data_IF_021409596021
#
_entry.id   IF_021409596021
#
_cell.length_a   1.000
_cell.length_b   1.000
_cell.length_c   1.000
_cell.angle_alpha   90.00
_cell.angle_beta   90.00
_cell.angle_gamma   90.00
#
_symmetry.space_group_name_H-M   'P 1'
#
loop_
_entity.id
_entity.type
_entity.pdbx_description
1 polymer ?
#
# COMPACT_ATOMS: atom_id res chain seq x y z
N UNK A 1 -22.25 13.04 -23.81
CA UNK A 1 -22.23 11.94 -22.99
C UNK A 1 -21.50 12.92 -21.64
N UNK A 2 -22.06 12.70 -20.40
CA UNK A 2 -21.90 13.21 -19.30
C UNK A 2 -20.41 12.60 -18.90
N UNK A 3 -19.86 13.47 -18.94
CA UNK A 3 -18.38 13.24 -18.67
C UNK A 3 -18.26 14.07 -16.87
N UNK A 4 -17.48 13.70 -15.53
CA UNK A 4 -17.33 14.05 -14.75
C UNK A 4 -16.63 15.49 -14.62
N UNK A 5 -16.93 16.34 -13.79
CA UNK A 5 -16.42 17.58 -13.75
C UNK A 5 -14.42 17.13 -13.27
N UNK A 6 -14.51 16.20 -12.37
CA UNK A 6 -12.74 15.85 -12.01
C UNK A 6 -11.97 15.55 -13.19
N UNK A 7 -12.84 14.95 -14.34
CA UNK A 7 -11.76 14.02 -15.12
C UNK A 7 -11.69 15.43 -16.48
N UNK A 8 -12.55 16.72 -16.35
CA UNK A 8 -12.73 17.68 -17.84
C UNK A 8 -12.29 18.65 -16.96
N UNK A 9 -11.77 19.00 -15.60
CA UNK A 9 -11.16 20.15 -15.38
C UNK A 9 -9.40 19.88 -14.14
N UNK A 10 -9.25 18.90 -15.60
CA UNK A 10 -7.92 18.32 -15.17
C UNK A 10 -7.16 19.45 -15.07
N UNK A 11 -5.89 20.19 -14.35
CA UNK A 11 -4.59 20.70 -14.81
C UNK A 11 -3.91 20.03 -16.19
N UNK A 12 -3.30 21.01 -17.01
CA UNK A 12 -2.10 20.83 -17.70
C UNK A 12 -0.99 21.16 -17.05
N UNK A 13 -1.05 21.97 -15.96
CA UNK A 13 0.44 22.77 -15.35
C UNK A 13 0.48 21.82 -14.24
N UNK A 14 1.70 21.71 -14.24
CA UNK A 14 2.77 21.33 -12.85
C UNK A 14 2.29 22.06 -11.55
N UNK A 15 2.54 23.39 -12.07
CA UNK A 15 1.86 24.15 -10.64
C UNK A 15 0.49 24.56 -10.55
N UNK A 16 0.24 24.06 -11.17
CA UNK A 16 -1.83 23.48 -10.90
C UNK A 16 -2.01 22.45 -9.87
N UNK A 17 -1.26 21.14 -10.04
CA UNK A 17 -1.04 20.22 -9.12
C UNK A 17 -1.11 20.86 -8.18
N UNK A 18 -2.42 20.31 -7.09
CA UNK A 18 -2.76 20.54 -5.66
C UNK A 18 -1.53 19.40 -4.97
N UNK A 19 -0.90 19.55 -3.77
CA UNK A 19 -0.12 19.01 -2.88
C UNK A 19 1.50 18.30 -3.86
N UNK A 20 1.45 17.14 -3.03
CA UNK A 20 3.26 16.54 -3.64
C UNK A 20 4.17 17.79 -3.86
N UNK A 21 4.38 18.68 -2.96
CA UNK A 21 5.17 19.99 -3.26
C UNK A 21 6.66 18.84 -2.94
N UNK A 22 7.00 17.92 -2.47
CA UNK A 22 8.06 17.08 -1.93
C UNK A 22 8.84 16.42 -3.78
N UNK A 23 7.88 16.27 -4.34
CA UNK A 23 8.15 15.51 -5.92
C UNK A 23 7.79 16.53 -6.99
N UNK A 24 6.79 17.63 -6.86
CA UNK A 24 6.49 18.84 -8.00
C UNK A 24 6.87 20.39 -7.38
N UNK A 25 7.12 20.41 -6.51
CA UNK A 25 7.62 22.12 -5.44
C UNK A 25 9.19 22.46 -6.97
N UNK A 26 9.41 23.34 -6.25
CA UNK A 26 10.65 24.27 -7.30
C UNK A 26 11.88 23.20 -7.49
N UNK A 27 12.71 22.21 -6.46
CA UNK A 27 13.47 21.35 -6.50
C UNK A 27 12.56 20.31 -6.20
N UNK A 28 11.67 20.15 -6.63
CA UNK A 28 11.09 18.35 -6.35
C UNK A 28 12.23 17.74 -7.66
N UNK A 29 12.21 16.48 -7.42
CA UNK A 29 12.84 15.86 -7.99
C UNK A 29 11.70 15.47 -9.46
N UNK A 30 10.51 14.83 -9.48
CA UNK A 30 10.21 14.55 -10.73
C UNK A 30 10.20 16.10 -11.72
N UNK A 31 9.65 17.19 -11.43
CA UNK A 31 9.38 18.49 -11.66
C UNK A 31 11.00 18.85 -12.50
N UNK A 32 11.68 18.05 -12.10
CA UNK A 32 13.20 18.52 -12.71
C UNK A 32 13.43 17.57 -13.64
N UNK A 33 13.12 15.88 -13.68
CA UNK A 33 12.77 15.27 -15.09
C UNK A 33 12.07 15.59 -15.83
N UNK A 34 11.07 16.05 -15.55
CA UNK A 34 9.89 16.31 -16.70
C UNK A 34 10.32 17.52 -17.36
N UNK A 35 11.39 18.91 -16.60
CA UNK A 35 11.63 19.90 -17.13
C UNK A 35 12.38 19.77 -18.19
N UNK A 36 13.78 18.21 -18.02
CA UNK A 36 14.78 18.34 -18.72
C UNK A 36 14.30 17.23 -19.99
N UNK A 37 13.17 17.04 -19.78
CA UNK A 37 12.43 16.23 -21.33
C UNK A 37 13.22 14.67 -21.52
N UNK A 38 13.89 14.35 -20.27
CA UNK A 38 14.47 13.07 -20.73
C UNK A 38 13.22 12.32 -19.41
N UNK A 39 12.54 11.18 -20.03
CA UNK A 39 11.49 10.95 -18.93
C UNK A 39 11.74 9.07 -18.93
N UNK A 40 12.70 8.95 -17.87
CA UNK A 40 12.45 7.54 -17.20
C UNK A 40 11.46 6.67 -17.26
N UNK A 41 11.57 5.33 -17.30
CA UNK A 41 10.09 4.29 -16.44
C UNK A 41 9.97 5.16 -15.37
N UNK A 42 8.82 4.91 -14.57
CA UNK A 42 8.34 5.47 -13.58
C UNK A 42 7.31 4.76 -13.00
N UNK A 43 7.16 4.58 -11.61
CA UNK A 43 6.29 4.11 -10.99
C UNK A 43 5.63 5.03 -10.06
N UNK A 44 4.74 5.39 -10.04
CA UNK A 44 3.97 6.20 -8.66
C UNK A 44 2.89 5.84 -8.30
N UNK A 45 3.21 5.57 -6.75
CA UNK A 45 2.14 4.38 -6.08
C UNK A 45 1.98 5.94 -5.10
N UNK A 46 0.90 5.05 -4.03
CA UNK A 46 0.18 6.00 -3.22
C UNK A 46 -1.47 6.56 -3.44
N UNK A 47 -2.48 6.98 -2.81
CA UNK A 47 -3.84 6.77 -2.33
C UNK A 47 -4.19 7.56 -3.47
N UNK A 48 -5.89 7.28 -3.75
CA UNK A 48 -6.41 7.20 -5.34
C UNK A 48 -6.35 9.19 -4.62
N UNK A 49 -7.03 9.66 -6.01
CA UNK A 49 -7.05 10.91 -5.98
C UNK A 49 -5.94 12.06 -5.51
N UNK A 50 -4.50 11.83 -5.81
CA UNK A 50 -3.75 12.31 -5.52
C UNK A 50 -2.92 12.98 -6.61
N UNK A 51 -3.85 13.32 -7.88
CA UNK A 51 -3.01 13.06 -8.64
C UNK A 51 -1.78 12.39 -10.20
N UNK A 52 -1.86 10.87 -9.42
CA UNK A 52 -1.19 10.80 -10.35
C UNK A 52 -1.59 10.43 -11.86
N UNK A 53 -2.78 10.24 -12.32
CA UNK A 53 -3.32 10.43 -13.80
C UNK A 53 -2.65 11.28 -14.38
N UNK A 54 -3.15 12.56 -13.83
CA UNK A 54 -2.85 14.11 -13.88
C UNK A 54 -1.54 14.57 -14.40
N UNK A 55 -0.62 14.07 -13.27
CA UNK A 55 0.83 14.12 -13.49
C UNK A 55 1.40 13.69 -14.84
N UNK A 56 0.82 12.31 -14.91
CA UNK A 56 1.40 11.17 -16.24
C UNK A 56 0.99 11.44 -17.52
N UNK A 57 -0.23 12.76 -17.34
CA UNK A 57 -0.88 13.43 -18.71
C UNK A 57 0.18 14.91 -19.24
N UNK A 58 0.17 15.28 -18.15
CA UNK A 58 1.38 16.37 -18.39
C UNK A 58 2.57 16.12 -18.64
N UNK A 59 3.15 14.93 -18.41
CA UNK A 59 4.51 14.19 -18.67
C UNK A 59 4.15 13.68 -20.52
N UNK A 60 3.16 13.90 -20.56
CA UNK A 60 3.12 12.89 -22.17
C UNK A 60 2.67 14.48 -23.19
N UNK A 61 2.26 15.09 -22.66
CA UNK A 61 2.07 16.66 -23.14
C UNK A 61 3.34 17.40 -23.49
N UNK A 62 4.29 17.35 -22.17
CA UNK A 62 5.32 18.05 -22.31
C UNK A 62 6.49 17.38 -22.97
N UNK A 63 6.45 16.16 -23.53
CA UNK A 63 7.58 15.55 -24.30
C UNK A 63 7.03 14.89 -25.49
N UNK A 64 5.75 15.44 -25.84
CA UNK A 64 5.52 15.08 -27.34
C UNK A 64 5.20 13.69 -27.89
N UNK A 65 4.72 13.01 -26.66
CA UNK A 65 4.74 11.29 -26.43
C UNK A 65 2.73 11.11 -26.74
N UNK A 66 2.94 10.35 -27.51
CA UNK A 66 1.36 9.90 -27.79
C UNK A 66 1.56 8.87 -26.26
N UNK A 67 0.28 9.20 -25.64
CA UNK A 67 -0.20 9.08 -24.29
C UNK A 67 -1.22 7.96 -24.40
N UNK A 68 -0.28 6.60 -24.35
CA UNK A 68 -1.62 5.34 -24.22
C UNK A 68 -1.87 4.76 -22.50
N UNK A 69 -3.38 4.65 -22.03
CA UNK A 69 -3.77 4.55 -21.11
C UNK A 69 -4.70 2.71 -21.15
N UNK A 70 -3.64 2.41 -20.13
CA UNK A 70 -4.52 0.87 -19.84
C UNK A 70 -4.85 1.12 -18.16
N UNK A 71 -5.88 0.21 -17.90
CA UNK A 71 -6.53 -0.25 -16.72
C UNK A 71 -6.09 -1.49 -16.44
N UNK A 72 -5.15 -2.07 -15.40
CA UNK A 72 -4.80 -3.04 -15.08
C UNK A 72 -5.85 -4.19 -14.97
N UNK A 73 -6.82 -3.53 -14.31
CA UNK A 73 -8.17 -4.25 -13.66
C UNK A 73 -8.86 -4.44 -15.17
N UNK A 74 -8.63 -3.81 -15.99
CA UNK A 74 -9.92 -4.35 -17.38
C UNK A 74 -8.75 -4.92 -18.66
N UNK A 75 -7.32 -4.49 -19.03
CA UNK A 75 -6.76 -4.25 -19.61
C UNK A 75 -6.24 -6.13 -19.94
N UNK A 76 -6.08 -6.83 -20.77
CA UNK A 76 -5.37 -8.27 -20.98
C UNK A 76 -3.90 -7.94 -21.95
N UNK A 77 -3.49 -8.88 -22.04
CA UNK A 77 -2.03 -9.13 -22.98
C UNK A 77 -2.76 -8.49 -24.39
N UNK A 78 -3.84 -8.76 -24.87
CA UNK A 78 -4.66 -8.25 -26.42
C UNK A 78 -4.19 -6.55 -26.50
N UNK A 79 -4.87 -5.78 -25.12
CA UNK A 79 -4.31 -4.95 -25.19
C UNK A 79 -2.57 -4.04 -25.29
N UNK A 80 -2.52 -5.20 -24.86
CA UNK A 80 -0.65 -4.42 -24.53
C UNK A 80 -0.55 -4.51 -26.14
N UNK A 81 -0.54 -6.10 -26.70
CA UNK A 81 -0.18 -6.04 -28.03
C UNK A 81 -0.86 -5.25 -29.25
N UNK A 82 -1.83 -4.76 -28.96
CA UNK A 82 -2.32 -3.68 -29.79
C UNK A 82 -1.77 -2.06 -29.85
N UNK A 83 -1.59 -1.42 -28.71
CA UNK A 83 -0.64 -0.63 -28.38
C UNK A 83 1.18 -0.70 -28.88
N UNK A 84 1.39 -2.45 -29.03
CA UNK A 84 2.33 -2.43 -29.54
C UNK A 84 2.78 -2.49 -31.08
N UNK A 85 1.61 -3.13 -32.01
CA UNK A 85 1.05 -2.87 -32.92
C UNK A 85 1.01 -1.47 -33.48
N UNK A 86 1.27 -0.58 -32.81
CA UNK A 86 1.19 1.39 -33.11
C UNK A 86 2.24 1.79 -33.38
N UNK A 87 3.61 1.37 -32.27
CA UNK A 87 4.66 1.55 -32.78
C UNK A 87 5.34 1.42 -33.74
N UNK A 88 6.75 2.54 -33.93
CA UNK A 88 6.82 2.63 -35.00
C UNK A 88 6.42 3.27 -36.47
N UNK A 89 5.05 3.71 -36.16
CA UNK A 89 3.81 4.25 -37.19
C UNK A 89 3.96 5.78 -36.89
N UNK A 90 3.38 6.12 -38.19
CA UNK A 90 3.19 7.77 -38.46
C UNK A 90 2.20 8.10 -37.13
N UNK A 91 1.43 7.61 -36.39
CA UNK A 91 0.78 7.92 -35.19
C UNK A 91 1.31 7.92 -33.83
N UNK A 92 2.66 7.80 -33.83
CA UNK A 92 3.38 7.83 -33.06
C UNK A 92 4.97 8.11 -32.71
N UNK A 93 5.03 9.50 -33.70
CA UNK A 93 6.46 9.66 -33.83
C UNK A 93 7.53 10.16 -33.25
N UNK A 94 7.42 10.43 -31.64
CA UNK A 94 8.29 10.60 -31.01
C UNK A 94 7.76 9.53 -29.56
N UNK A 95 7.77 7.98 -29.97
CA UNK A 95 7.11 7.43 -29.01
C UNK A 95 5.65 7.04 -28.30
N UNK A 96 5.61 5.79 -27.48
CA UNK A 96 4.91 5.76 -26.45
C UNK A 96 5.12 6.14 -25.33
N UNK A 97 4.40 6.82 -24.60
CA UNK A 97 4.30 7.05 -22.79
C UNK A 97 2.78 5.87 -22.33
N UNK A 98 3.11 5.07 -21.95
CA UNK A 98 2.27 3.90 -21.43
C UNK A 98 2.26 4.63 -20.47
N UNK A 99 1.01 4.94 -19.80
CA UNK A 99 0.18 5.05 -18.63
C UNK A 99 -0.37 3.95 -18.03
N UNK A 100 0.07 3.04 -17.34
CA UNK A 100 0.04 1.84 -16.75
C UNK A 100 -1.15 2.02 -15.38
N UNK A 101 -2.59 1.40 -15.29
CA UNK A 101 -3.24 2.02 -13.91
C UNK A 101 -3.30 0.76 -13.23
N UNK A 102 -2.93 1.19 -12.22
CA UNK A 102 -3.21 0.37 -11.26
C UNK A 102 -2.53 -1.90 -11.38
N UNK A 103 -1.22 -1.26 -11.45
CA UNK A 103 -0.19 -2.46 -11.75
C UNK A 103 -0.67 -3.70 -11.01
N UNK A 104 -1.06 -3.53 -9.99
CA UNK A 104 -0.69 -4.60 -8.97
C UNK A 104 -1.73 -5.71 -9.24
N UNK A 105 -3.07 -5.68 -10.85
CA UNK A 105 -3.89 -6.47 -11.05
C UNK A 105 -3.49 -6.79 -12.21
N UNK A 106 -1.87 -6.76 -12.56
CA UNK A 106 -1.14 -7.60 -13.70
C UNK A 106 -0.68 -8.75 -12.80
N UNK A 107 -0.68 -9.78 -13.32
CA UNK A 107 -0.28 -11.28 -13.17
C UNK A 107 1.44 -10.39 -13.78
N UNK A 108 2.47 -11.63 -13.26
CA UNK A 108 3.89 -11.56 -13.49
C UNK A 108 4.10 -12.10 -14.89
N UNK A 109 3.35 -12.36 -15.57
CA UNK A 109 3.55 -12.71 -16.97
C UNK A 109 3.16 -11.27 -18.10
N UNK A 110 2.30 -11.35 -17.62
CA UNK A 110 1.50 -9.56 -18.49
C UNK A 110 2.66 -8.54 -18.00
N UNK A 111 2.97 -8.32 -17.01
CA UNK A 111 3.83 -7.46 -16.66
C UNK A 111 5.51 -7.90 -17.30
N UNK A 112 5.86 -9.25 -17.26
CA UNK A 112 6.98 -9.50 -18.36
C UNK A 112 6.47 -9.33 -19.72
N UNK A 113 5.56 -9.13 -20.21
CA UNK A 113 5.39 -8.67 -21.71
C UNK A 113 5.52 -7.31 -22.05
N UNK A 114 5.92 -6.61 -21.54
CA UNK A 114 6.14 -5.42 -21.45
C UNK A 114 8.03 -4.78 -21.18
N UNK A 115 8.58 -5.77 -20.63
CA UNK A 115 9.94 -5.23 -20.24
C UNK A 115 10.63 -5.46 -21.64
N UNK A 116 11.00 -6.05 -23.05
CA UNK A 116 11.46 -5.89 -24.38
C UNK A 116 11.02 -4.24 -24.97
N UNK A 117 9.75 -4.17 -24.58
CA UNK A 117 9.11 -2.59 -25.40
C UNK A 117 9.57 -1.54 -24.57
N UNK A 118 9.93 -1.83 -23.24
CA UNK A 118 10.84 -0.93 -22.00
C UNK A 118 12.29 -0.75 -22.68
N UNK A 119 12.71 -1.74 -22.58
CA UNK A 119 14.53 -2.02 -22.49
C UNK A 119 15.04 -1.17 -24.01
N UNK A 120 14.05 -1.44 -24.97
CA UNK A 120 14.38 -0.86 -26.19
C UNK A 120 13.95 0.39 -26.08
N UNK A 121 13.38 1.23 -25.50
CA UNK A 121 12.79 2.59 -25.08
C UNK A 121 11.89 2.56 -26.15
N UNK A 122 11.69 2.05 -26.81
CA UNK A 122 9.80 2.40 -27.81
C UNK A 122 8.56 2.98 -27.14
N UNK A 123 8.34 1.83 -25.47
CA UNK A 123 7.52 2.41 -24.49
C UNK A 123 8.81 2.93 -23.45
N UNK A 124 7.23 4.35 -22.86
CA UNK A 124 8.20 4.88 -21.64
C UNK A 124 7.02 4.78 -20.87
N UNK A 125 7.16 3.43 -19.86
CA UNK A 125 6.13 3.40 -18.39
C UNK A 125 6.15 4.22 -17.66
N UNK A 126 5.07 4.66 -17.47
CA UNK A 126 4.88 5.28 -15.90
C UNK A 126 3.00 4.35 -15.89
N UNK A 127 3.98 3.54 -14.50
CA UNK A 127 2.71 2.53 -13.76
C UNK A 127 2.58 3.18 -12.57
N UNK A 128 1.19 3.22 -12.10
CA UNK A 128 0.72 3.18 -10.77
C UNK A 128 -0.26 2.44 -10.02
N UNK A 129 0.17 2.52 -8.77
CA UNK A 129 -0.52 1.96 -7.70
C UNK A 129 -0.82 2.36 -6.30
N UNK A 130 -1.55 1.80 -5.87
CA UNK A 130 -2.48 1.97 -4.71
C UNK A 130 -1.30 1.28 -3.27
N UNK A 131 -1.01 0.09 -4.17
CA UNK A 131 0.13 -0.75 -3.10
C UNK A 131 1.49 -0.19 -2.98
N UNK A 132 2.32 -0.75 -2.00
CA UNK A 132 3.57 -0.69 -2.10
C UNK A 132 4.21 -1.34 -3.14
N UNK A 133 5.12 -0.49 -4.18
CA UNK A 133 5.86 -1.30 -5.22
C UNK A 133 6.30 -2.56 -5.12
N UNK A 134 7.46 -2.31 -4.19
CA UNK A 134 8.05 -3.66 -3.78
C UNK A 134 7.48 -4.59 -3.52
N UNK A 135 6.13 -4.70 -3.31
CA UNK A 135 5.60 -5.91 -3.36
C UNK A 135 4.76 -6.71 -4.92
N UNK A 136 4.22 -5.60 -5.33
CA UNK A 136 2.79 -5.67 -6.36
C UNK A 136 3.75 -5.99 -8.12
N UNK A 137 5.00 -4.91 -7.57
CA UNK A 137 5.56 -4.80 -9.16
C UNK A 137 6.56 -6.03 -9.14
N UNK A 138 6.73 -6.53 -10.73
CA UNK A 138 7.85 -7.14 -10.84
C UNK A 138 9.35 -6.82 -10.66
N UNK A 139 10.46 -7.57 -10.17
CA UNK A 139 12.04 -7.06 -9.94
C UNK A 139 12.37 -6.36 -10.92
N UNK A 140 12.01 -7.10 -12.35
CA UNK A 140 12.81 -5.96 -13.72
C UNK A 140 12.39 -4.90 -14.04
N UNK A 141 11.20 -4.76 -13.61
CA UNK A 141 10.33 -3.95 -14.06
C UNK A 141 10.92 -2.35 -13.03
N UNK A 142 11.13 -2.86 -11.78
CA UNK A 142 11.76 -2.01 -10.79
C UNK A 142 12.74 -1.75 -10.55
N UNK A 143 13.79 -2.18 -11.07
CA UNK A 143 14.89 -2.29 -11.32
C UNK A 143 15.18 -1.66 -12.48
N UNK A 144 14.54 -0.88 -13.59
CA UNK A 144 14.68 -0.13 -14.39
C UNK A 144 13.73 1.06 -14.64
N UNK A 145 12.74 1.57 -13.25
CA UNK A 145 11.87 2.33 -12.86
C UNK A 145 11.94 3.05 -11.88
N UNK A 146 11.99 4.26 -11.57
CA UNK A 146 12.10 5.63 -10.85
C UNK A 146 10.67 5.37 -9.68
N UNK A 147 10.87 5.21 -8.50
CA UNK A 147 9.69 4.92 -7.87
C UNK A 147 9.64 6.25 -7.12
N UNK A 148 7.70 6.99 -7.44
CA UNK A 148 7.73 8.06 -6.98
C UNK A 148 6.51 7.74 -5.32
N UNK A 149 6.83 8.76 -4.80
CA UNK A 149 5.78 8.45 -3.62
C UNK A 149 4.71 9.44 -3.72
N UNK A 150 3.62 9.43 -3.56
CA UNK A 150 2.04 10.41 -3.84
C UNK A 150 1.78 10.10 -2.90
N UNK A 151 1.79 11.47 -1.58
CA UNK A 151 1.22 11.48 -0.43
C UNK A 151 -0.06 12.24 -0.32
N UNK A 152 -0.88 12.11 1.12
CA UNK A 152 -2.41 12.56 1.06
C UNK A 152 -2.36 14.12 0.70
N UNK A 153 -3.29 14.33 0.37
CA UNK A 153 -3.30 16.06 0.15
C UNK A 153 -3.56 16.77 1.12
N UNK A 154 -3.24 17.20 2.44
CA UNK A 154 -3.55 18.04 2.98
C UNK A 154 -4.92 19.04 2.98
N UNK A 155 -5.67 19.34 3.69
CA UNK A 155 -6.97 19.42 3.10
C UNK A 155 -7.34 20.93 3.20
N UNK A 156 -5.88 22.15 3.61
CA UNK A 156 -5.40 23.27 2.96
C UNK A 156 -5.04 23.42 1.63
N UNK A 157 -4.30 22.44 0.77
CA UNK A 157 -3.86 22.55 -0.37
C UNK A 157 -4.79 21.59 -1.40
N UNK A 158 -6.11 21.34 -1.09
CA UNK A 158 -7.16 20.79 -1.54
C UNK A 158 -8.17 21.94 -1.96
N UNK A 159 -8.20 23.42 -1.08
CA UNK A 159 -9.70 24.18 -1.17
C UNK A 159 -9.05 25.03 -2.70
N UNK A 160 -8.08 25.53 -2.76
CA UNK A 160 -7.48 25.79 -4.37
C UNK A 160 -8.44 24.99 -5.56
N UNK A 161 -8.30 23.57 -5.36
CA UNK A 161 -8.88 22.90 -6.30
C UNK A 161 -10.41 23.38 -6.40
N UNK A 162 -10.59 23.14 -4.82
CA UNK A 162 -12.23 22.95 -4.61
C UNK A 162 -12.74 24.14 -5.52
N UNK A 163 -12.08 25.51 -5.04
CA UNK A 163 -12.20 26.94 -5.14
C UNK A 163 -12.66 27.12 -6.97
N UNK A 164 -11.84 26.61 -7.45
CA UNK A 164 -11.28 26.22 -9.43
C UNK A 164 -12.29 25.62 -9.37
N UNK A 165 -12.88 24.26 -9.23
CA UNK A 165 -13.86 23.28 -9.56
C UNK A 165 -15.14 24.40 -9.60
N UNK A 166 -15.26 25.28 -8.47
CA UNK A 166 -16.84 26.54 -8.21
C UNK A 166 -16.64 27.49 -9.16
N UNK A 167 -15.70 27.78 -9.65
CA UNK A 167 -15.53 29.14 -10.73
C UNK A 167 -15.93 28.47 -11.88
N UNK A 168 -15.48 27.28 -12.05
CA UNK A 168 -15.70 26.85 -13.62
C UNK A 168 -16.96 26.48 -13.82
N UNK A 169 -17.44 25.55 -13.13
CA UNK A 169 -19.42 25.70 -12.96
C UNK A 169 -20.37 26.71 -12.58
N UNK A 170 -19.79 28.19 -12.28
CA UNK A 170 -20.25 29.22 -12.28
C UNK A 170 -19.78 29.92 -13.59
N UNK A 171 -19.16 30.00 -14.19
CA UNK A 171 -18.58 30.14 -15.52
C UNK A 171 -19.74 29.32 -16.29
N UNK A 172 -19.78 28.11 -16.69
CA UNK A 172 -20.48 27.27 -17.25
C UNK A 172 -22.20 27.51 -17.14
N UNK A 173 -22.44 27.81 -15.89
CA UNK A 173 -23.98 27.94 -15.70
C UNK A 173 -24.34 29.34 -15.61
N UNK A 174 -23.59 30.21 -15.87
CA UNK A 174 -23.94 32.05 -16.05
C UNK A 174 -24.42 32.14 -14.68
N UNK A 175 -23.76 31.62 -13.44
CA UNK A 175 -24.66 31.74 -12.17
C UNK A 175 -23.02 32.83 -11.26
N UNK A 176 -23.55 33.41 -10.22
CA UNK A 176 -22.60 34.32 -9.45
C UNK A 176 -22.47 33.42 -8.60
N UNK A 177 -21.64 32.58 -7.42
CA UNK A 177 -21.32 31.81 -6.66
C UNK A 177 -21.58 32.83 -5.10
N UNK A 178 -22.57 32.30 -3.97
CA UNK A 178 -22.54 33.09 -3.17
C UNK A 178 -21.80 32.05 -2.03
N UNK A 179 -21.07 31.65 -1.66
CA UNK A 179 -20.17 30.84 -0.52
C UNK A 179 -19.90 31.28 0.72
N UNK A 180 -20.95 30.13 1.75
CA UNK A 180 -20.84 30.54 2.91
C UNK A 180 -19.69 30.18 3.71
N UNK A 181 -19.22 31.15 4.52
CA UNK A 181 -17.41 30.79 5.13
C UNK A 181 -17.78 29.51 5.62
N UNK A 182 -16.91 28.65 5.03
CA UNK A 182 -16.19 27.35 5.74
C UNK A 182 -16.25 26.43 5.07
N UNK A 183 -17.09 26.11 3.79
CA UNK A 183 -17.88 25.58 3.01
C UNK A 183 -16.79 24.91 1.89
N UNK A 184 -15.86 25.73 1.65
CA UNK A 184 -14.41 24.99 1.09
C UNK A 184 -13.63 24.22 1.92
N UNK A 185 -13.33 25.17 2.88
CA UNK A 185 -12.42 24.03 4.37
C UNK A 185 -13.28 22.66 4.49
N UNK A 186 -15.32 22.85 4.81
CA UNK A 186 -15.69 21.56 4.87
C UNK A 186 -15.13 20.90 3.69
N UNK A 187 -15.77 20.92 2.52
CA UNK A 187 -15.45 19.49 1.55
C UNK A 187 -14.14 19.41 1.52
N UNK A 188 -12.93 19.97 1.24
CA UNK A 188 -11.42 19.66 1.70
C UNK A 188 -11.11 18.60 2.67
N UNK A 189 -11.74 19.06 3.90
CA UNK A 189 -11.60 18.01 4.90
C UNK A 189 -12.24 17.05 4.78
N UNK A 190 -13.32 17.16 4.40
CA UNK A 190 -13.87 15.78 3.82
C UNK A 190 -14.05 14.70 2.86
N UNK A 191 -12.92 15.31 2.19
CA UNK A 191 -12.46 14.13 1.06
C UNK A 191 -11.14 13.47 1.34
N UNK A 192 -10.88 13.29 2.62
CA UNK A 192 -9.57 12.33 2.68
C UNK A 192 -8.25 13.08 2.11
N UNK A 193 -7.79 13.81 1.24
CA UNK A 193 -7.16 14.37 0.36
C UNK A 193 -7.09 13.24 -0.55
N UNK A 194 -8.15 12.95 -0.95
CA UNK A 194 -8.66 12.74 -2.50
C UNK A 194 -9.32 14.26 -3.14
N UNK A 195 -8.63 14.87 -4.03
CA UNK A 195 -8.86 15.52 -4.74
C UNK A 195 -9.97 15.48 -5.85
N UNK A 196 -10.37 14.03 -6.35
CA UNK A 196 -10.94 13.76 -7.35
C UNK A 196 -12.18 13.57 -6.89
N UNK A 197 -12.61 13.35 -5.42
CA UNK A 197 -13.66 13.47 -4.54
C UNK A 197 -13.86 14.65 -3.72
N UNK A 198 -13.29 15.46 -3.91
CA UNK A 198 -13.72 17.00 -2.97
C UNK A 198 -14.48 17.79 -4.39
N UNK A 199 -13.70 17.30 -6.21
CA UNK A 199 -13.98 17.83 -7.05
C UNK A 199 -15.68 17.42 -7.09
N UNK A 200 -15.55 16.16 -7.24
CA UNK A 200 -17.08 15.39 -6.96
C UNK A 200 -18.38 16.40 -6.16
N UNK A 201 -17.47 16.61 -5.05
CA UNK A 201 -18.33 16.71 -3.90
C UNK A 201 -19.26 18.43 -4.13
N UNK A 202 -17.96 18.97 -4.67
CA UNK A 202 -18.58 20.07 -5.57
C UNK A 202 -19.68 20.37 -6.33
N UNK A 203 -18.99 19.50 -7.63
CA UNK A 203 -20.34 19.22 -8.64
C UNK A 203 -21.42 19.04 -7.73
N UNK A 204 -21.67 17.72 -6.94
CA UNK A 204 -23.10 17.74 -6.29
C UNK A 204 -23.77 18.67 -5.52
N UNK A 205 -22.56 19.86 -4.71
CA UNK A 205 -23.41 20.79 -4.27
C UNK A 205 -24.22 21.76 -5.15
N UNK A 206 -23.71 22.13 -6.47
CA UNK A 206 -23.44 22.87 -7.06
C UNK A 206 -24.51 22.51 -8.01
N UNK A 207 -25.06 21.16 -7.96
CA UNK A 207 -26.18 20.52 -8.51
C UNK A 207 -27.53 20.81 -7.55
N UNK A 208 -27.44 20.62 -6.10
CA UNK A 208 -28.54 20.65 -5.22
C UNK A 208 -28.57 22.30 -4.67
N UNK A 209 -27.71 22.94 -4.90
CA UNK A 209 -27.79 24.43 -4.63
C UNK A 209 -29.29 25.01 -4.85
N UNK A 210 -29.22 26.37 -4.27
CA UNK A 210 -30.42 26.78 -4.37
C UNK A 210 -30.19 27.59 -5.19
N UNK A 211 -30.79 28.14 -6.39
CA UNK A 211 -30.60 29.25 -7.20
C UNK A 211 -31.46 30.17 -7.19
N UNK A 212 -31.42 31.73 -7.47
CA UNK A 212 -31.99 32.85 -7.51
C UNK A 212 -31.41 33.56 -7.63
N UNK A 213 -32.17 34.61 -8.97
CA UNK A 213 -31.80 35.93 -9.44
C UNK A 213 -30.44 35.84 -9.76
N UNK A 214 -30.13 34.59 -10.63
CA UNK A 214 -28.31 34.42 -11.35
C UNK A 214 -27.42 34.23 -10.64
N UNK A 215 -27.99 33.85 -8.95
CA UNK A 215 -27.26 33.32 -8.13
C UNK A 215 -27.34 32.21 -7.78
N UNK A 216 -26.07 31.56 -6.94
CA UNK A 216 -26.05 29.83 -6.64
C UNK A 216 -25.47 30.43 -5.27
N UNK A 217 -26.47 29.80 -3.91
CA UNK A 217 -26.23 29.76 -3.13
C UNK A 217 -25.47 28.57 -2.42
N UNK A 218 -24.35 28.40 -2.22
CA UNK A 218 -23.43 27.11 -1.32
C UNK A 218 -23.18 27.25 0.03
N UNK A 219 -24.12 26.60 0.89
CA UNK A 219 -24.77 26.86 2.17
C UNK A 219 -23.39 25.64 3.19
N UNK A 220 -22.95 26.04 4.14
CA UNK A 220 -22.48 25.23 4.54
C UNK A 220 -23.25 23.76 5.39
N UNK A 221 -24.31 23.86 5.41
CA UNK A 221 -25.58 22.78 5.61
C UNK A 221 -25.79 22.04 4.55
N UNK A 222 -25.35 22.60 3.17
CA UNK A 222 -25.59 21.45 2.25
C UNK A 222 -24.19 20.57 2.19
N UNK A 223 -23.39 21.40 2.49
CA UNK A 223 -21.65 20.95 2.19
C UNK A 223 -21.84 19.85 3.37
N UNK A 224 -22.06 19.97 4.88
CA UNK A 224 -22.36 18.92 5.95
C UNK A 224 -22.62 17.47 4.95
N UNK A 225 -24.19 17.56 4.54
CA UNK A 225 -24.66 16.72 4.42
C UNK A 225 -24.07 16.49 3.41
N UNK A 226 -23.82 16.27 2.23
CA UNK A 226 -22.76 15.48 1.02
C UNK A 226 -21.75 14.88 1.80
N UNK A 227 -20.94 16.03 2.91
CA UNK A 227 -19.84 15.60 3.71
C UNK A 227 -20.09 14.18 4.53
N UNK A 228 -21.16 13.96 5.26
CA UNK A 228 -21.18 12.78 5.53
C UNK A 228 -22.20 11.81 5.18
N UNK A 229 -22.53 11.91 4.36
CA UNK A 229 -22.68 10.77 3.01
C UNK A 229 -21.04 10.44 2.73
N UNK A 230 -20.42 11.43 2.55
CA UNK A 230 -18.71 10.75 2.31
C UNK A 230 -17.96 10.44 3.69
N UNK A 231 -18.17 11.10 4.49
CA UNK A 231 -17.19 10.48 5.44
C UNK A 231 -17.42 8.99 5.79
N UNK A 232 -18.82 8.84 6.07
CA UNK A 232 -19.13 6.90 6.30
C UNK A 232 -18.26 6.21 5.51
N UNK A 233 -17.90 6.56 4.10
CA UNK A 233 -17.20 5.40 3.51
C UNK A 233 -15.56 6.21 3.50
N UNK A 234 -15.29 7.37 3.57
CA UNK A 234 -13.86 7.92 4.15
C UNK A 234 -12.86 7.62 5.05
N UNK A 235 -13.31 7.31 6.03
CA UNK A 235 -12.03 7.08 7.38
C UNK A 235 -10.85 5.66 7.04
N UNK A 236 -11.20 5.14 5.49
CA UNK A 236 -10.11 4.12 5.40
C UNK A 236 -8.89 4.64 5.13
N UNK A 237 -8.78 6.16 4.93
CA UNK A 237 -6.99 6.02 4.06
C UNK A 237 -6.69 7.44 4.62
N UNK A 238 -7.55 7.83 6.08
CA UNK A 238 -7.11 9.01 6.51
C UNK A 238 -5.91 8.72 7.98
N UNK A 239 -5.02 9.91 7.89
CA UNK A 239 -4.28 9.61 9.03
C UNK A 239 -4.69 9.05 10.49
N UNK A 240 -6.33 9.25 10.96
CA UNK A 240 -7.11 8.82 12.00
C UNK A 240 -7.16 7.66 11.83
N UNK A 241 -7.48 7.07 10.39
CA UNK A 241 -7.61 5.14 9.73
C UNK A 241 -6.35 4.97 10.69
N UNK A 242 -5.20 5.61 10.25
CA UNK A 242 -4.17 4.46 10.87
C UNK A 242 -3.75 4.02 12.18
N UNK A 243 -4.12 5.77 13.04
CA UNK A 243 -4.33 5.91 14.87
C UNK A 243 -5.26 4.65 15.46
N UNK A 244 -6.29 4.60 14.44
CA UNK A 244 -7.32 3.80 14.97
C UNK A 244 -6.62 2.05 14.71
N UNK A 245 -6.16 1.73 13.58
CA UNK A 245 -5.48 0.59 13.32
C UNK A 245 -4.40 0.22 14.98
N UNK A 246 -3.76 1.50 14.52
CA UNK A 246 -2.65 1.58 15.64
C UNK A 246 -2.88 1.35 17.04
N UNK A 247 -4.03 1.88 17.39
CA UNK A 247 -5.04 1.95 18.72
C UNK A 247 -5.02 0.39 18.65
N UNK A 248 -5.92 -0.31 17.65
CA UNK A 248 -6.73 -1.41 17.99
C UNK A 248 -5.40 -2.81 18.51
N UNK A 249 -4.06 -2.24 17.55
CA UNK A 249 -2.99 -3.00 18.23
C UNK A 249 -2.26 -2.88 19.40
N UNK A 250 -2.22 -1.75 19.90
CA UNK A 250 -1.98 -0.91 21.02
C UNK A 250 -2.33 -2.11 22.51
N UNK A 251 -3.80 -1.74 21.88
CA UNK A 251 -5.12 -2.31 23.16
C UNK A 251 -5.14 -3.74 22.96
N UNK A 252 -4.64 -4.43 22.29
CA UNK A 252 -4.62 -5.97 21.99
C UNK A 252 -2.86 -6.08 22.59
N UNK A 253 -2.49 -5.90 22.83
CA UNK A 253 -0.71 -5.61 22.98
C UNK A 253 -0.82 -5.47 24.26
N UNK A 254 -1.45 -4.51 25.12
CA UNK A 254 -1.75 -3.92 26.21
C UNK A 254 -2.62 -4.69 26.71
N UNK A 255 -3.72 -6.04 26.33
CA UNK A 255 -4.90 -6.56 27.22
C UNK A 255 -5.95 -5.83 27.38
N UNK A 256 -6.11 -4.51 26.74
CA UNK A 256 -7.57 -3.88 27.07
C UNK A 256 -8.74 -4.23 26.35
N UNK A 257 -9.29 -5.02 26.56
CA UNK A 257 -10.45 -5.61 25.96
C UNK A 257 -11.82 -5.23 25.42
N UNK A 258 -12.04 -4.37 26.28
CA UNK A 258 -13.36 -3.06 26.16
C UNK A 258 -12.26 -1.53 24.67
N UNK A 259 -11.11 -1.30 25.26
CA UNK A 259 -10.39 -0.21 24.29
C UNK A 259 -9.87 -0.80 22.64
N UNK A 260 -9.90 -2.48 22.64
CA UNK A 260 -9.47 -3.53 21.31
C UNK A 260 -11.06 -3.80 20.57
N UNK A 261 -12.54 -3.91 21.26
CA UNK A 261 -13.18 -3.89 20.95
C UNK A 261 -14.03 -2.52 19.88
N UNK A 262 -13.95 -1.37 20.89
CA UNK A 262 -14.36 -0.16 20.75
C UNK A 262 -13.07 0.32 19.45
N UNK A 263 -12.26 0.21 19.33
CA UNK A 263 -11.32 -0.01 17.67
C UNK A 263 -11.53 -0.70 16.57
N UNK A 264 -11.70 -2.25 17.03
CA UNK A 264 -12.39 -2.87 16.10
C UNK A 264 -13.89 -2.24 15.68
N UNK A 265 -14.73 -1.91 16.04
CA UNK A 265 -15.96 -1.55 16.26
C UNK A 265 -16.17 -0.17 15.20
N UNK A 266 -14.82 0.59 15.22
CA UNK A 266 -15.04 1.94 14.58
C UNK A 266 -14.64 1.30 13.11
N UNK A 267 -13.61 0.56 13.22
CA UNK A 267 -13.15 -0.26 12.16
C UNK A 267 -14.25 -0.40 11.10
N UNK A 268 -15.36 -1.45 11.53
CA UNK A 268 -16.03 -1.96 11.49
C UNK A 268 -16.94 -1.55 10.52
N UNK A 269 -17.43 -0.19 11.44
CA UNK A 269 -18.67 0.81 10.89
C UNK A 269 -18.38 1.37 9.78
N UNK A 270 -16.82 1.85 9.52
CA UNK A 270 -16.38 2.36 8.30
C UNK A 270 -16.04 1.36 7.05
N UNK A 271 -16.15 0.26 7.31
CA UNK A 271 -15.89 -1.16 6.32
C UNK A 271 -14.52 -1.67 6.08
N UNK A 272 -13.77 -0.94 6.71
CA UNK A 272 -12.18 -1.71 7.05
C UNK A 272 -12.89 -2.90 7.40
N UNK A 273 -12.98 -4.04 7.03
CA UNK A 273 -13.06 -5.85 7.37
C UNK A 273 -11.78 -6.08 7.11
N UNK A 274 -10.84 -5.53 5.95
CA UNK A 274 -9.60 -6.43 5.42
C UNK A 274 -8.56 -5.73 6.49
N UNK A 275 -8.37 -4.37 6.37
CA UNK A 275 -7.36 -3.87 7.78
C UNK A 275 -7.51 -4.26 8.87
N UNK A 276 -8.87 -4.50 9.34
CA UNK A 276 -8.62 -5.14 10.95
C UNK A 276 -8.38 -6.80 11.04
N UNK A 277 -8.49 -7.50 10.11
CA UNK A 277 -8.49 -9.25 9.88
C UNK A 277 -6.71 -8.38 9.92
N UNK A 278 -6.38 -8.11 8.95
CA UNK A 278 -4.72 -8.25 8.44
C UNK A 278 -4.60 -7.92 10.47
N UNK A 279 -4.87 -6.18 10.98
CA UNK A 279 -4.04 -6.35 12.41
C UNK A 279 -4.25 -7.65 13.63
N UNK A 280 -5.60 -8.08 13.47
CA UNK A 280 -5.66 -9.28 14.06
C UNK A 280 -4.82 -10.19 14.10
N UNK A 281 -4.60 -10.74 12.80
CA UNK A 281 -3.69 -11.83 12.63
C UNK A 281 -2.25 -11.54 12.49
N UNK A 282 -1.67 -10.20 12.91
CA UNK A 282 -0.70 -10.21 12.44
C UNK A 282 -0.70 -9.95 14.45
N UNK A 283 -1.05 -9.36 15.21
CA UNK A 283 -1.22 -9.16 17.01
C UNK A 283 -0.86 -10.62 17.19
N UNK A 284 -1.98 -11.70 16.08
CA UNK A 284 -1.78 -13.12 16.99
C UNK A 284 -0.32 -13.50 16.97
N UNK A 285 1.00 -13.36 15.95
CA UNK A 285 2.11 -13.63 15.91
C UNK A 285 3.11 -12.46 16.76
N UNK A 286 2.65 -11.27 16.79
CA UNK A 286 3.58 -10.06 16.92
C UNK A 286 3.81 -10.15 18.74
N UNK A 287 2.29 -10.55 18.93
CA UNK A 287 1.90 -9.84 20.38
C UNK A 287 2.02 -11.45 21.12
N UNK A 288 1.17 -12.57 21.02
CA UNK A 288 1.07 -13.76 21.20
C UNK A 288 2.30 -14.52 21.36
N UNK A 289 2.64 -15.07 19.81
CA UNK A 289 3.23 -15.88 19.44
C UNK A 289 3.63 -17.13 20.12
N UNK A 290 4.73 -17.59 21.15
CA UNK A 290 4.92 -18.44 21.66
C UNK A 290 4.28 -18.76 22.75
N UNK A 291 4.12 -17.52 23.22
CA UNK A 291 3.82 -17.82 24.81
C UNK A 291 2.18 -18.63 24.42
N UNK A 292 1.33 -18.63 23.17
CA UNK A 292 0.82 -19.51 22.63
C UNK A 292 0.37 -19.86 21.38
N UNK A 293 0.97 -20.85 20.60
CA UNK A 293 1.21 -21.22 19.52
C UNK A 293 0.02 -21.11 18.90
N UNK A 294 -1.03 -21.52 19.42
CA UNK A 294 -2.51 -22.27 18.88
C UNK A 294 -3.09 -20.58 18.62
N UNK A 295 -3.04 -19.64 18.74
CA UNK A 295 -2.99 -18.03 18.47
C UNK A 295 -3.57 -18.19 17.23
N UNK A 296 -2.42 -18.56 16.45
CA UNK A 296 -2.48 -18.25 14.88
C UNK A 296 -3.39 -18.81 14.23
N UNK A 297 -3.67 -20.36 14.02
CA UNK A 297 -4.68 -21.15 14.08
C UNK A 297 -6.20 -20.77 14.49
N UNK A 298 -6.31 -20.04 15.39
CA UNK A 298 -7.74 -19.88 16.27
C UNK A 298 -8.11 -18.51 15.38
N UNK A 299 -7.34 -17.98 15.62
CA UNK A 299 -7.28 -16.25 14.50
C UNK A 299 -7.46 -16.46 13.01
N UNK A 300 -6.88 -17.04 12.72
CA UNK A 300 -7.11 -17.42 11.57
C UNK A 300 -8.40 -17.93 10.88
N UNK A 301 -9.20 -18.69 12.01
CA UNK A 301 -10.17 -19.57 11.52
C UNK A 301 -11.43 -18.39 11.44
N UNK A 302 -11.37 -17.48 12.97
CA UNK A 302 -12.17 -16.62 13.04
C UNK A 302 -12.06 -15.37 11.69
N UNK A 303 -11.05 -14.77 11.52
CA UNK A 303 -10.55 -13.79 10.05
C UNK A 303 -11.52 -14.34 8.78
N UNK A 304 -10.69 -15.75 8.65
CA UNK A 304 -11.42 -16.63 7.45
C UNK A 304 -13.22 -16.73 7.33
N UNK A 305 -13.67 -17.12 8.73
CA UNK A 305 -15.04 -16.93 8.52
C UNK A 305 -15.66 -15.75 8.63
N UNK A 306 -14.63 -14.12 9.40
CA UNK A 306 -15.41 -12.81 9.19
C UNK A 306 -15.61 -12.59 7.89
N UNK A 307 -14.47 -12.80 6.71
CA UNK A 307 -14.15 -12.77 5.23
C UNK A 307 -15.38 -13.18 4.36
N UNK A 308 -15.51 -14.68 4.88
CA UNK A 308 -17.11 -15.43 4.27
C UNK A 308 -18.14 -15.03 4.97
N UNK A 309 -18.66 -14.51 6.09
CA UNK A 309 -20.01 -13.84 6.23
C UNK A 309 -20.13 -12.48 5.25
N UNK A 310 -18.60 -11.30 5.62
CA UNK A 310 -19.16 -10.31 4.90
C UNK A 310 -19.71 -9.09 6.30
N UNK A 311 -19.85 -8.09 6.07
CA UNK A 311 -20.42 -7.26 6.60
C UNK A 311 -21.91 -7.52 7.02
N UNK A 312 -22.63 -7.14 7.83
CA UNK A 312 -22.29 -7.08 9.37
C UNK A 312 -21.86 -7.85 10.33
N UNK A 313 -22.51 -9.06 10.05
CA UNK A 313 -22.13 -10.49 10.75
C UNK A 313 -20.63 -11.14 10.96
N UNK A 314 -19.84 -10.09 10.04
CA UNK A 314 -18.31 -10.49 10.54
C UNK A 314 -17.54 -10.18 11.70
N UNK A 315 -18.36 -8.97 12.09
CA UNK A 315 -18.17 -8.75 13.56
C UNK A 315 -18.11 -9.75 14.83
N UNK A 316 -18.77 -10.68 14.65
CA UNK A 316 -19.15 -11.78 15.73
C UNK A 316 -17.88 -12.73 15.53
N UNK A 317 -16.98 -13.45 14.62
CA UNK A 317 -15.75 -14.19 14.71
C UNK A 317 -14.68 -12.95 15.04
N UNK A 318 -14.55 -11.96 14.69
CA UNK A 318 -13.76 -10.54 15.03
C UNK A 318 -13.71 -10.46 16.23
N UNK A 319 -15.02 -10.37 16.91
CA UNK A 319 -15.28 -9.90 18.37
C UNK A 319 -14.27 -11.20 19.61
N UNK A 320 -14.82 -12.37 18.83
CA UNK A 320 -14.45 -13.47 19.62
C UNK A 320 -12.98 -13.92 19.54
N UNK A 321 -12.05 -13.03 18.06
CA UNK A 321 -10.43 -13.14 18.03
C UNK A 321 -9.64 -11.72 18.99
N UNK A 322 -10.59 -11.07 19.21
CA UNK A 322 -10.19 -9.80 19.30
C UNK A 322 -10.37 -9.84 21.24
N UNK A 323 -11.06 -10.61 21.50
CA UNK A 323 -11.11 -11.13 23.31
C UNK A 323 -9.97 -12.01 23.45
N UNK A 324 -9.75 -13.19 22.37
CA UNK A 324 -9.13 -14.15 22.92
C UNK A 324 -7.50 -13.46 22.54
N UNK A 325 -7.32 -12.51 21.85
CA UNK A 325 -5.81 -11.84 21.98
C UNK A 325 -5.66 -11.07 23.03
N UNK A 326 -6.85 -10.32 23.16
CA UNK A 326 -6.35 -9.27 24.72
C UNK A 326 -6.07 -10.45 26.01
N UNK A 327 -6.68 -11.27 26.07
CA UNK A 327 -6.95 -11.89 26.98
C UNK A 327 -6.06 -13.45 27.32
N UNK A 328 -4.97 -13.69 26.28
CA UNK A 328 -4.09 -13.95 25.90
C UNK A 328 -2.95 -14.20 26.59
N UNK A 329 -1.87 -15.07 27.35
CA UNK A 329 -0.60 -14.50 27.54
C UNK A 329 0.44 -13.97 26.16
N UNK A 330 1.22 -13.01 26.85
CA UNK A 330 1.89 -12.72 25.92
C UNK A 330 3.52 -12.84 25.29
N UNK A 331 4.06 -12.89 24.56
CA UNK A 331 5.69 -13.05 23.89
C UNK A 331 6.14 -12.56 22.61
N UNK A 332 6.71 -11.62 22.75
CA UNK A 332 6.99 -11.27 21.27
C UNK A 332 8.62 -11.69 20.86
N UNK A 333 9.31 -12.87 21.67
CA UNK A 333 10.36 -13.58 21.49
C UNK A 333 10.69 -13.62 20.06
N UNK A 334 9.78 -14.05 19.38
CA UNK A 334 10.03 -14.25 17.74
C UNK A 334 10.07 -13.24 16.81
N UNK A 335 9.65 -11.92 17.07
CA UNK A 335 9.71 -11.12 16.37
C UNK A 335 11.17 -10.42 16.85
N UNK A 336 11.20 -10.48 18.38
CA UNK A 336 12.64 -9.53 18.54
C UNK A 336 13.86 -10.30 17.97
N UNK A 337 13.42 -11.79 18.07
CA UNK A 337 14.90 -12.77 17.30
C UNK A 337 14.91 -12.62 15.22
N UNK A 338 13.95 -12.30 14.75
CA UNK A 338 14.06 -12.53 13.83
C UNK A 338 14.47 -10.91 13.79
N UNK A 339 13.98 -9.85 14.06
CA UNK A 339 14.31 -8.56 14.02
C UNK A 339 15.69 -8.25 13.75
N UNK A 340 16.44 -8.83 15.08
CA UNK A 340 18.01 -9.34 14.87
C UNK A 340 18.74 -9.66 14.09
N UNK A 341 17.80 -10.65 13.80
CA UNK A 341 18.61 -11.52 12.19
C UNK A 341 18.99 -10.64 11.40
N UNK A 342 17.79 -10.36 11.11
CA UNK A 342 17.85 -9.15 10.09
C UNK A 342 18.42 -8.18 10.08
N UNK A 343 18.68 -7.38 11.00
CA UNK A 343 19.43 -6.28 11.60
C UNK A 343 20.87 -6.95 11.04
N UNK A 344 21.50 -7.84 11.36
CA UNK A 344 22.52 -8.30 11.13
C UNK A 344 22.94 -8.46 9.74
N UNK A 345 22.17 -9.60 8.80
CA UNK A 345 21.85 -9.37 7.29
C UNK A 345 22.08 -7.67 6.70
N UNK A 346 21.41 -7.04 7.05
CA UNK A 346 21.25 -5.41 6.61
C UNK A 346 22.83 -4.41 7.16
N UNK A 347 23.45 -4.92 7.82
CA UNK A 347 24.56 -4.86 8.47
C UNK A 347 25.68 -5.41 7.59
N UNK A 348 25.53 -6.89 6.37
CA UNK A 348 26.24 -7.25 5.57
C UNK A 348 27.41 -8.38 6.36
N UNK A 349 26.34 -8.65 7.39
CA UNK A 349 27.07 -9.96 8.43
C UNK A 349 26.47 -10.96 7.75
N UNK A 350 26.62 -11.92 6.98
CA UNK A 350 25.84 -12.44 6.07
C UNK A 350 27.01 -14.11 6.30
N UNK A 351 28.37 -13.93 5.28
CA UNK A 351 28.66 -15.15 5.75
C UNK A 351 28.46 -16.60 4.48
N UNK A 352 29.62 -17.31 4.31
CA UNK A 352 29.29 -18.42 3.38
C UNK A 352 28.13 -18.99 4.69
N UNK A 353 27.41 -19.87 3.75
CA UNK A 353 26.89 -21.08 4.25
C UNK A 353 28.14 -22.37 4.70
N UNK A 354 27.93 -22.60 5.94
CA UNK A 354 28.98 -23.64 5.88
C UNK A 354 28.80 -24.97 5.03
N UNK A 355 30.00 -25.79 5.00
CA UNK A 355 30.24 -26.81 3.59
C UNK A 355 28.93 -27.95 4.00
N UNK A 356 29.27 -27.89 5.19
CA UNK A 356 28.08 -29.69 5.52
C UNK A 356 26.99 -29.16 5.63
N UNK A 357 26.23 -27.79 4.94
CA UNK A 357 24.61 -27.57 5.40
C UNK A 357 24.35 -26.93 3.62
N UNK A 358 25.82 -26.87 2.42
CA UNK A 358 25.57 -27.04 1.06
C UNK A 358 24.22 -28.05 0.76
N UNK A 359 23.62 -27.81 -0.74
CA UNK A 359 23.12 -28.84 -0.98
C UNK A 359 24.27 -29.60 -2.13
N UNK A 360 24.00 -30.69 -2.00
CA UNK A 360 25.24 -31.52 -3.10
C UNK A 360 24.24 -31.56 -3.99
N UNK A 361 24.57 -30.71 -5.16
CA UNK A 361 24.41 -30.52 -6.68
C UNK A 361 25.09 -31.50 -7.55
N UNK A 362 24.70 -32.14 -8.77
CA UNK A 362 24.97 -33.20 -9.29
C UNK A 362 25.81 -32.64 -10.12
N UNK A 363 26.29 -31.01 -10.60
CA UNK A 363 26.59 -30.69 -11.68
C UNK A 363 28.17 -30.04 -11.62
N UNK A 364 28.54 -30.30 -10.38
CA UNK A 364 29.79 -30.15 -10.23
C UNK A 364 30.92 -31.56 -10.48
N UNK A 365 31.71 -31.49 -11.94
CA UNK A 365 32.28 -31.95 -11.82
C UNK A 365 33.80 -32.27 -11.04
N UNK A 366 33.85 -32.65 -10.39
CA UNK A 366 35.64 -32.89 -9.01
C UNK A 366 35.92 -32.47 -8.05
N UNK A 367 34.33 -32.06 -7.16
CA UNK A 367 34.29 -31.75 -5.99
C UNK A 367 34.16 -33.21 -5.17
N UNK A 368 35.12 -33.20 -4.13
CA UNK A 368 35.11 -34.63 -3.27
C UNK A 368 33.20 -34.53 -1.95
N UNK A 369 32.32 -35.07 -2.45
CA UNK A 369 30.80 -35.24 -1.75
C UNK A 369 30.74 -35.38 -0.41
N UNK A 370 32.18 -35.64 0.48
CA UNK A 370 31.42 -35.82 1.59
C UNK A 370 31.33 -34.54 2.44
N UNK A 371 30.18 -34.31 2.71
CA UNK A 371 29.84 -32.60 3.45
C UNK A 371 29.89 -32.68 4.87
N UNK A 372 30.20 -34.00 5.59
CA UNK A 372 30.20 -34.27 7.24
C UNK A 372 29.16 -34.03 7.84
N UNK A 373 27.69 -33.40 7.03
CA UNK A 373 26.48 -33.20 7.56
C UNK A 373 26.34 -34.52 8.70
N UNK A 374 25.67 -34.06 9.72
CA UNK A 374 25.62 -34.79 10.89
C UNK A 374 24.20 -34.91 11.15
N UNK A 375 23.41 -36.05 10.55
CA UNK A 375 21.98 -35.93 10.39
C UNK A 375 21.27 -36.57 11.58
N UNK A 376 20.75 -35.15 12.54
CA UNK A 376 20.40 -35.34 13.82
C UNK A 376 19.51 -36.78 14.32
N UNK A 377 18.43 -36.95 13.22
CA UNK A 377 17.90 -37.84 13.75
C UNK A 377 18.60 -39.48 13.85
N UNK A 378 19.64 -39.73 13.46
CA UNK A 378 20.72 -40.63 13.77
C UNK A 378 21.39 -40.55 15.16
N UNK A 379 21.09 -39.93 15.98
CA UNK A 379 21.35 -39.64 17.06
C UNK A 379 20.75 -39.51 17.95
N UNK A 380 21.59 -39.48 19.17
CA UNK A 380 20.28 -39.61 20.24
C UNK A 380 19.49 -38.42 20.95
N UNK A 381 18.45 -38.38 21.27
CA UNK A 381 17.26 -37.72 21.22
C UNK A 381 17.25 -36.47 20.14
N UNK A 382 17.61 -36.86 18.90
CA UNK A 382 17.37 -36.40 17.35
C UNK A 382 18.20 -35.37 17.80
N UNK A 383 19.76 -35.03 18.54
CA UNK A 383 20.30 -33.94 18.52
C UNK A 383 22.09 -34.47 18.56
N UNK A 384 22.73 -33.50 17.90
CA UNK A 384 24.47 -33.83 17.31
C UNK A 384 24.99 -32.45 18.01
N UNK A 385 25.63 -32.44 18.60
CA UNK A 385 26.18 -31.12 18.33
C UNK A 385 27.48 -30.55 16.69
N UNK A 386 27.30 -29.36 16.08
CA UNK A 386 27.53 -28.93 14.83
C UNK A 386 26.95 -27.93 14.96
N UNK A 387 27.78 -27.25 13.92
CA UNK A 387 27.56 -25.53 13.45
C UNK A 387 26.95 -25.48 11.92
N UNK A 388 25.81 -24.72 12.56
CA UNK A 388 24.84 -24.08 11.45
C UNK A 388 25.06 -22.88 10.77
N UNK A 389 25.57 -21.78 11.95
CA UNK A 389 25.60 -20.58 10.96
C UNK A 389 27.25 -20.02 10.70
N UNK A 390 27.06 -19.40 9.51
CA UNK A 390 28.70 -18.87 9.02
C UNK A 390 29.67 -18.39 9.90
N UNK A 391 30.77 -18.58 10.25
CA UNK A 391 32.00 -18.79 10.67
C UNK A 391 31.95 -17.30 11.76
N UNK A 392 31.89 -15.88 10.74
CA UNK A 392 31.35 -15.01 11.02
C UNK A 392 30.68 -14.82 12.36
N UNK A 393 29.67 -15.79 12.09
CA UNK A 393 28.19 -15.61 13.09
C UNK A 393 28.05 -16.67 14.04
N UNK A 394 29.12 -17.47 14.25
CA UNK A 394 28.75 -18.83 15.01
C UNK A 394 28.83 -18.61 16.41
N UNK A 395 28.82 -17.35 17.33
CA UNK A 395 28.51 -17.13 18.32
C UNK A 395 27.13 -16.27 18.61
N UNK A 396 26.35 -15.91 17.52
CA UNK A 396 25.43 -14.84 17.35
C UNK A 396 24.28 -16.26 18.02
N UNK A 397 23.16 -15.20 18.79
CA UNK A 397 22.05 -15.65 19.20
C UNK A 397 21.04 -14.58 19.41
N UNK A 398 20.22 -15.26 18.54
CA UNK A 398 18.96 -14.48 18.09
C UNK A 398 17.76 -14.44 19.00
N UNK A 399 17.05 -15.69 19.76
CA UNK A 399 16.33 -16.33 20.00
C UNK A 399 16.38 -16.48 21.43
N UNK A 400 16.24 -15.74 22.28
CA UNK A 400 15.52 -15.60 23.85
C UNK A 400 14.36 -16.42 24.26
N UNK A 401 14.12 -17.11 25.30
CA UNK A 401 12.93 -17.75 25.66
C UNK A 401 12.34 -16.55 26.50
N UNK A 402 10.67 -16.39 26.20
CA UNK A 402 10.02 -15.43 26.85
C UNK A 402 10.01 -16.44 28.22
N UNK A 403 9.23 -15.47 29.67
CA UNK A 403 9.18 -16.09 30.59
C UNK A 403 7.73 -16.75 30.37
N UNK A 404 7.24 -17.17 29.58
CA UNK A 404 5.86 -17.20 29.19
C UNK A 404 6.17 -19.28 29.57
N UNK A 405 4.87 -19.92 30.45
CA UNK A 405 5.05 -21.32 30.44
C UNK A 405 6.29 -22.46 29.34
N UNK A 406 5.18 -21.95 27.92
CA UNK A 406 5.62 -22.83 26.96
C UNK A 406 6.78 -22.96 26.66
N UNK A 407 7.46 -21.31 26.55
CA UNK A 407 8.77 -21.58 26.07
C UNK A 407 9.71 -21.58 27.57
N UNK A 408 9.15 -21.21 28.54
CA UNK A 408 10.46 -22.10 29.21
C UNK A 408 10.48 -23.63 29.67
N UNK A 409 9.25 -24.11 29.32
CA UNK A 409 9.17 -25.61 29.65
C UNK A 409 10.39 -26.15 28.19
N UNK A 410 10.26 -25.42 27.06
CA UNK A 410 11.11 -25.44 25.92
C UNK A 410 12.41 -25.35 26.17
N UNK A 411 12.60 -24.41 26.37
CA UNK A 411 13.98 -23.73 27.38
C UNK A 411 15.00 -25.19 28.34
N UNK A 412 14.08 -25.70 29.67
CA UNK A 412 14.37 -26.48 30.10
C UNK A 412 14.76 -27.87 29.21
N UNK A 413 13.62 -28.27 28.58
CA UNK A 413 14.03 -29.67 27.52
C UNK A 413 15.28 -29.14 26.89
N UNK A 414 15.40 -28.19 25.84
CA UNK A 414 17.15 -28.10 24.97
C UNK A 414 18.03 -27.85 25.89
N UNK A 415 17.82 -27.03 27.16
CA UNK A 415 19.20 -27.38 27.92
C UNK A 415 19.17 -28.71 28.72
N UNK A 416 18.86 -29.67 29.06
CA UNK A 416 18.52 -30.79 28.95
C UNK A 416 19.80 -31.64 28.05
N UNK A 417 19.07 -31.61 26.77
CA UNK A 417 19.20 -32.31 25.65
C UNK A 417 20.91 -31.60 25.45
N UNK A 418 21.08 -30.29 25.26
CA UNK A 418 22.34 -30.19 24.94
C UNK A 418 23.36 -29.90 26.23
N UNK A 419 23.63 -29.69 26.98
CA UNK A 419 24.22 -30.94 28.41
C UNK A 419 25.49 -31.85 27.40
#
# INVERSE_FOLDING_TARGET
MYKPLADEIRTSSLDEVVGQGHILGKNGMLRRIVESGQIPNMIFYGPSGTGKTTVARIIAEKTNRTLRKLNATTAGIADIKAIISELDTLLTPSGVLLYLDEIQYFNKKQQQSLLEFIEDGRITLIASTTENPYFCVFNAILSRSTVFEFKHVPAYEVEPAVQRAINILSERNAVTPEIEPGVLRRISSACGGDVRKAINSVELLFSAAKRDDGKVLLTLSDADAISQRSAMRYDREGDEHYDILSALMKSLRGSDTDAALHYLARLLEVGDLVGACRRILCSASEDIGLAYPQAVPIVKACVDSALQLGLPEAKLPLAEACIFLATAPKSNSGVMAIDAAIADVKAGKTGPVPRELQNVHADGTGFEREQGYKYPHSYDRHWVKQQYLPDELKNARYYDYGDNKIEQAAKKYWDEIKR
#
